data_IF_014245281765
#
_entry.id   IF_014245281765
#
_cell.length_a   1.000
_cell.length_b   1.000
_cell.length_c   1.000
_cell.angle_alpha   90.00
_cell.angle_beta   90.00
_cell.angle_gamma   90.00
#
_symmetry.space_group_name_H-M   'P 1'
#
loop_
_entity.id
_entity.type
_entity.pdbx_description
1 polymer ?
#
# COMPACT_ATOMS: atom_id res chain seq x y z
N UNK A 1 -27.34 10.25 12.70
CA UNK A 1 -25.78 10.08 13.07
C UNK A 1 -24.98 10.69 13.84
N UNK A 2 -23.77 10.88 14.51
CA UNK A 2 -22.64 11.69 14.94
C UNK A 2 -21.72 11.59 13.51
N UNK A 3 -21.22 12.66 13.11
CA UNK A 3 -20.05 12.45 12.16
C UNK A 3 -19.20 12.07 12.58
N UNK A 4 -18.26 10.83 12.32
CA UNK A 4 -17.53 10.39 12.84
C UNK A 4 -16.36 10.29 11.54
N UNK A 5 -15.19 11.06 11.77
CA UNK A 5 -14.24 11.08 10.92
C UNK A 5 -12.75 10.24 11.73
N UNK A 6 -12.17 9.48 10.63
CA UNK A 6 -11.42 8.42 10.86
C UNK A 6 -10.14 8.96 10.15
N UNK A 7 -8.99 8.56 10.49
CA UNK A 7 -7.92 8.59 9.74
C UNK A 7 -7.22 7.23 10.17
N UNK A 8 -5.75 7.00 9.30
CA UNK A 8 -5.11 6.20 8.99
C UNK A 8 -3.90 6.16 8.29
N UNK A 9 -2.67 5.73 8.86
CA UNK A 9 -1.89 5.55 7.81
C UNK A 9 -1.54 3.91 7.31
N UNK A 10 -1.19 4.37 6.01
CA UNK A 10 -0.52 2.72 5.58
C UNK A 10 0.83 3.19 4.47
N UNK A 11 1.47 2.10 4.57
CA UNK A 11 2.37 1.82 3.58
C UNK A 11 1.88 0.82 2.25
N UNK A 12 2.66 1.68 1.11
CA UNK A 12 2.11 1.42 -0.54
C UNK A 12 3.17 1.20 -0.85
N UNK A 13 3.35 -0.21 -1.40
CA UNK A 13 4.24 -0.97 -2.74
C UNK A 13 4.10 -0.25 -3.68
N UNK A 14 5.29 0.61 -4.44
CA UNK A 14 5.14 0.35 -5.87
C UNK A 14 4.90 -1.11 -6.50
N UNK A 15 5.89 -2.18 -6.44
CA UNK A 15 5.48 -3.04 -6.78
C UNK A 15 4.98 -3.80 -5.65
N UNK A 16 3.73 -3.92 -5.90
CA UNK A 16 2.64 -5.54 -4.76
C UNK A 16 2.41 -6.66 -5.87
N UNK A 17 3.05 -7.48 -6.64
CA UNK A 17 2.92 -8.22 -6.84
C UNK A 17 2.75 -9.38 -6.37
N UNK A 18 1.50 -9.76 -6.21
CA UNK A 18 1.05 -11.20 -5.42
C UNK A 18 1.50 -12.27 -6.18
N UNK A 19 2.39 -13.01 -5.73
CA UNK A 19 2.66 -14.95 -6.46
C UNK A 19 0.88 -15.04 -6.37
N UNK A 20 0.69 -15.51 -7.80
CA UNK A 20 -0.31 -16.20 -7.47
C UNK A 20 -0.39 -17.23 -8.30
N UNK A 21 -0.70 -18.87 -7.82
CA UNK A 21 -0.49 -20.14 -8.43
C UNK A 21 -0.53 -19.90 -9.46
N UNK A 22 0.90 -20.50 -10.39
CA UNK A 22 0.48 -20.35 -11.70
C UNK A 22 -0.74 -21.70 -12.31
N UNK A 23 -1.40 -21.95 -12.78
CA UNK A 23 -2.41 -23.28 -13.35
C UNK A 23 -1.43 -23.59 -14.34
N UNK A 24 -0.69 -24.29 -14.52
CA UNK A 24 0.74 -25.04 -15.83
C UNK A 24 -0.10 -26.89 -15.78
N UNK A 25 0.31 -27.12 -17.29
CA UNK A 25 -0.36 -28.16 -17.31
C UNK A 25 0.40 -29.38 -16.40
N UNK A 26 0.67 -30.66 -16.88
CA UNK A 26 1.34 -31.70 -15.74
C UNK A 26 2.76 -31.51 -16.11
N UNK A 27 3.53 -31.53 -17.31
CA UNK A 27 4.77 -31.33 -17.98
C UNK A 27 5.08 -29.87 -18.46
N UNK A 28 3.84 -28.92 -18.15
CA UNK A 28 4.72 -27.71 -18.54
C UNK A 28 5.81 -26.78 -17.28
N UNK A 29 6.64 -26.61 -17.35
CA UNK A 29 7.62 -25.89 -17.01
C UNK A 29 7.05 -24.36 -16.06
N UNK A 30 6.80 -24.01 -14.48
CA UNK A 30 6.90 -22.78 -14.29
C UNK A 30 8.13 -21.32 -14.49
N UNK A 31 7.57 -20.79 -14.85
CA UNK A 31 8.43 -19.38 -15.17
C UNK A 31 8.08 -18.73 -13.73
N UNK A 32 9.56 -18.44 -13.40
CA UNK A 32 10.00 -18.19 -11.86
C UNK A 32 9.49 -16.79 -11.70
N UNK A 33 8.41 -16.32 -10.90
CA UNK A 33 8.00 -15.15 -10.61
C UNK A 33 9.27 -14.65 -9.73
N UNK A 34 9.23 -13.14 -10.22
CA UNK A 34 10.43 -12.11 -9.58
C UNK A 34 10.03 -12.31 -8.06
N UNK A 35 10.80 -12.65 -7.15
CA UNK A 35 10.63 -12.25 -5.46
C UNK A 35 10.82 -10.71 -5.27
N UNK A 36 9.78 -9.98 -4.52
CA UNK A 36 10.57 -8.62 -4.53
C UNK A 36 11.70 -8.61 -3.52
N UNK A 37 12.63 -7.47 -4.45
CA UNK A 37 13.79 -7.18 -3.73
C UNK A 37 13.66 -6.93 -2.06
N UNK A 38 14.84 -7.31 -1.84
CA UNK A 38 15.14 -6.89 -0.06
C UNK A 38 14.69 -5.23 0.58
N UNK A 39 14.80 -4.69 -0.45
CA UNK A 39 14.79 -3.37 -0.25
C UNK A 39 13.40 -2.99 -1.31
N UNK A 40 12.20 -2.85 -0.83
CA UNK A 40 10.97 -2.82 -1.74
C UNK A 40 10.75 -1.37 -1.79
N UNK A 41 10.11 -0.86 -2.60
CA UNK A 41 10.10 0.69 -3.00
C UNK A 41 8.75 1.06 -2.70
N UNK A 42 8.79 1.81 -1.34
CA UNK A 42 7.03 2.32 -0.79
C UNK A 42 6.90 3.50 -0.02
N UNK A 43 5.44 4.23 -0.29
CA UNK A 43 5.18 5.30 -0.05
C UNK A 43 4.03 5.35 0.94
N UNK A 44 4.31 6.32 2.12
CA UNK A 44 3.33 5.94 3.01
C UNK A 44 2.33 7.10 2.85
N UNK A 45 0.35 6.34 2.91
CA UNK A 45 -0.19 7.41 2.33
C UNK A 45 -1.37 7.16 3.64
N UNK A 46 -1.61 8.74 3.99
CA UNK A 46 -2.17 8.82 5.23
C UNK A 46 -3.65 9.62 4.77
N UNK A 47 -4.74 9.16 4.99
CA UNK A 47 -5.88 8.90 4.33
C UNK A 47 -6.70 9.31 5.96
N UNK A 48 -8.01 10.03 5.36
CA UNK A 48 -8.79 10.48 6.62
C UNK A 48 -10.36 10.43 5.20
N UNK A 49 -11.29 10.24 6.16
CA UNK A 49 -12.34 9.07 5.79
C UNK A 49 -13.66 9.83 6.92
N UNK A 50 -14.80 9.99 6.20
CA UNK A 50 -16.09 9.71 6.78
C UNK A 50 -17.15 9.03 6.34
N UNK A 51 -18.19 8.84 6.40
CA UNK A 51 -19.72 7.90 6.20
C UNK A 51 -19.87 8.19 4.60
N UNK A 52 -19.63 9.35 3.99
CA UNK A 52 -19.68 10.52 2.71
C UNK A 52 -18.22 9.45 1.89
N UNK A 53 -17.12 9.64 2.64
CA UNK A 53 -16.13 8.66 1.67
C UNK A 53 -14.58 9.58 2.32
N UNK A 54 -13.65 9.76 1.23
CA UNK A 54 -12.51 10.36 1.64
C UNK A 54 -12.75 11.61 1.73
N UNK A 55 -11.82 12.31 2.59
CA UNK A 55 -12.39 13.56 2.75
C UNK A 55 -10.62 14.13 2.20
N UNK A 56 -9.17 13.70 2.95
CA UNK A 56 -8.45 13.89 2.25
C UNK A 56 -7.07 12.60 1.91
N UNK A 57 -6.43 12.76 1.38
CA UNK A 57 -5.27 12.05 1.02
C UNK A 57 -4.54 12.48 0.68
N UNK A 58 -3.11 12.20 1.53
CA UNK A 58 -1.76 12.73 0.80
C UNK A 58 -0.63 11.39 1.07
N UNK A 59 0.05 11.64 0.19
CA UNK A 59 1.42 10.78 -0.50
C UNK A 59 2.18 11.65 0.03
N UNK A 60 2.79 10.75 1.13
CA UNK A 60 4.77 11.56 2.08
C UNK A 60 5.57 10.79 1.01
N UNK A 61 6.96 11.67 0.21
CA UNK A 61 7.82 11.20 -0.30
C UNK A 61 8.26 10.07 0.16
N UNK A 62 9.17 9.44 -0.75
CA UNK A 62 9.83 7.66 -0.69
C UNK A 62 10.63 8.24 0.46
N UNK A 63 10.42 7.05 1.36
CA UNK A 63 11.20 6.89 2.57
C UNK A 63 11.06 8.06 3.48
N UNK A 64 10.01 8.85 3.67
CA UNK A 64 9.77 9.63 4.29
C UNK A 64 8.34 8.97 5.43
N UNK A 65 8.71 8.55 6.44
CA UNK A 65 8.17 8.56 7.87
C UNK A 65 7.14 9.67 8.29
N UNK A 66 5.88 8.99 8.75
CA UNK A 66 4.60 10.17 9.06
C UNK A 66 5.42 10.85 10.52
N UNK A 67 5.90 11.80 10.86
CA UNK A 67 6.40 12.38 12.14
C UNK A 67 5.31 13.00 12.83
N UNK A 68 5.42 13.71 14.27
CA UNK A 68 4.62 14.79 14.75
C UNK A 68 3.99 15.96 14.24
N UNK A 69 5.72 16.39 13.86
CA UNK A 69 5.62 17.85 13.40
C UNK A 69 5.05 17.43 11.54
N UNK A 70 4.53 16.68 11.01
CA UNK A 70 4.29 16.17 9.71
C UNK A 70 2.42 16.30 9.99
N UNK A 71 1.92 15.89 11.25
CA UNK A 71 0.79 15.43 11.09
C UNK A 71 0.06 17.22 11.45
N UNK A 72 0.30 17.87 12.21
CA UNK A 72 0.06 18.86 12.71
C UNK A 72 -0.41 19.92 11.49
#
# INVERSE_FOLDING_TARGET
>A
MKPIFTADENWCLYVNTKCSPPRVGKDEQLEPQPKAGLHPLEVMISTWCDCEGIIHCQELPRYVALTVDLYC
#
